data_IF_313247488206
#
_entry.id   IF_313247488206
#
_cell.length_a   1.000
_cell.length_b   1.000
_cell.length_c   1.000
_cell.angle_alpha   90.00
_cell.angle_beta   90.00
_cell.angle_gamma   90.00
#
_symmetry.space_group_name_H-M   'P 1'
#
loop_
_entity.id
_entity.type
_entity.pdbx_description
1 polymer ?
#
# COMPACT_ATOMS: atom_id res chain seq x y z
N UNK A 1 1.62 -46.83 56.00
CA UNK A 1 1.40 -45.85 55.04
C UNK A 1 2.86 -45.47 54.68
N UNK A 2 2.74 -45.54 53.14
CA UNK A 2 3.69 -45.97 52.01
C UNK A 2 3.40 -45.18 51.01
N UNK A 3 4.22 -44.38 51.01
CA UNK A 3 4.21 -42.59 50.35
C UNK A 3 4.57 -42.83 48.92
N UNK A 4 4.12 -42.93 47.86
CA UNK A 4 4.55 -43.13 46.28
C UNK A 4 5.04 -41.81 46.05
N UNK A 5 6.02 -41.31 45.11
CA UNK A 5 6.95 -40.36 44.95
C UNK A 5 6.60 -40.48 43.63
N UNK A 6 5.70 -39.74 42.88
CA UNK A 6 6.13 -39.89 41.46
C UNK A 6 7.05 -38.99 40.94
N UNK A 7 8.08 -39.18 39.95
CA UNK A 7 9.02 -38.56 39.72
C UNK A 7 8.37 -37.59 38.24
N UNK A 8 8.05 -36.43 38.53
CA UNK A 8 7.63 -35.39 37.01
C UNK A 8 9.04 -35.45 36.22
N UNK A 9 9.01 -36.57 35.14
CA UNK A 9 9.91 -36.38 34.15
C UNK A 9 9.52 -35.01 33.35
N UNK A 10 10.15 -34.08 33.23
CA UNK A 10 10.87 -33.09 32.60
C UNK A 10 10.89 -33.11 30.99
N UNK A 11 9.99 -32.98 30.42
CA UNK A 11 10.44 -32.92 28.93
C UNK A 11 11.42 -31.75 28.19
N UNK A 12 12.54 -31.85 28.26
CA UNK A 12 13.46 -30.60 28.26
C UNK A 12 12.91 -30.31 26.44
N UNK A 13 12.69 -29.15 25.92
CA UNK A 13 12.76 -28.60 24.88
C UNK A 13 13.53 -29.02 24.16
N UNK A 14 13.72 -29.33 22.80
CA UNK A 14 14.58 -29.80 22.23
C UNK A 14 15.09 -28.43 21.50
N UNK A 15 16.90 -28.48 22.04
CA UNK A 15 17.48 -27.36 20.80
C UNK A 15 17.26 -27.53 19.59
N UNK A 16 16.70 -25.99 19.22
CA UNK A 16 16.91 -25.77 18.25
C UNK A 16 17.86 -25.85 17.19
N UNK A 17 17.78 -26.52 16.22
CA UNK A 17 18.44 -26.87 15.16
C UNK A 17 19.56 -25.76 14.65
N UNK A 18 20.54 -25.44 15.20
CA UNK A 18 21.56 -24.73 14.66
C UNK A 18 22.47 -24.62 13.44
N UNK A 19 22.44 -25.64 12.87
CA UNK A 19 22.76 -26.07 11.68
C UNK A 19 22.38 -25.08 10.37
N UNK A 20 23.62 -24.63 9.71
CA UNK A 20 23.40 -23.87 8.80
C UNK A 20 22.59 -24.60 7.57
N UNK A 21 22.54 -25.50 7.41
CA UNK A 21 21.81 -26.64 6.59
C UNK A 21 20.01 -27.34 7.45
N UNK A 22 20.19 -26.77 8.34
CA UNK A 22 18.60 -27.62 9.03
C UNK A 22 17.34 -26.90 7.54
N UNK A 23 16.45 -27.73 7.70
CA UNK A 23 15.55 -27.36 7.00
C UNK A 23 14.58 -25.93 7.69
N UNK A 24 14.54 -25.14 6.65
CA UNK A 24 13.78 -24.04 7.55
C UNK A 24 12.49 -24.57 7.35
N UNK A 25 11.87 -23.93 8.19
CA UNK A 25 10.18 -24.12 8.45
C UNK A 25 9.21 -23.04 7.35
N UNK A 26 9.82 -23.15 6.06
CA UNK A 26 9.34 -22.71 5.05
C UNK A 26 7.67 -23.30 4.54
N UNK A 27 6.76 -22.31 4.45
CA UNK A 27 5.39 -22.63 3.87
C UNK A 27 5.48 -23.66 2.19
N UNK A 28 4.78 -24.54 2.52
CA UNK A 28 5.23 -25.45 0.92
C UNK A 28 4.77 -24.38 -0.42
N UNK A 29 5.43 -25.06 -1.56
CA UNK A 29 4.68 -24.57 -2.48
C UNK A 29 3.39 -24.68 -2.76
N UNK A 30 2.67 -23.12 -3.02
CA UNK A 30 1.15 -23.58 -3.97
C UNK A 30 1.16 -22.89 -5.20
N UNK A 31 0.08 -23.22 -5.93
CA UNK A 31 -0.05 -23.26 -7.49
C UNK A 31 0.17 -21.52 -7.85
N UNK A 32 0.21 -20.67 -6.54
CA UNK A 32 0.30 -19.51 -6.52
C UNK A 32 1.77 -18.73 -6.62
N UNK A 33 2.75 -19.71 -5.79
CA UNK A 33 3.77 -19.44 -5.65
C UNK A 33 4.78 -20.42 -5.92
N UNK A 34 5.81 -21.25 -6.62
CA UNK A 34 6.57 -22.21 -6.50
C UNK A 34 7.47 -21.99 -5.78
N UNK A 35 8.47 -23.39 -5.19
CA UNK A 35 9.30 -23.55 -4.15
C UNK A 35 10.47 -22.91 -4.08
N UNK A 36 11.06 -22.31 -5.59
CA UNK A 36 11.66 -21.12 -5.64
C UNK A 36 11.40 -19.57 -5.31
N UNK A 37 9.80 -19.60 -4.72
CA UNK A 37 9.18 -17.93 -4.59
C UNK A 37 8.97 -17.38 -5.94
N UNK A 38 8.80 -17.94 -7.05
CA UNK A 38 8.82 -17.65 -8.62
C UNK A 38 6.76 -17.21 -8.39
N UNK A 39 6.36 -16.32 -9.02
CA UNK A 39 5.23 -16.95 -9.55
C UNK A 39 5.13 -18.32 -10.32
N UNK A 40 3.32 -18.21 -9.52
CA UNK A 40 3.19 -20.16 -10.25
C UNK A 40 2.48 -19.65 -11.80
N UNK A 41 1.29 -21.05 -11.89
CA UNK A 41 0.36 -21.12 -12.85
C UNK A 41 -0.50 -20.38 -12.58
N UNK A 42 -1.17 -20.05 -11.43
CA UNK A 42 -2.16 -19.40 -11.02
C UNK A 42 -2.00 -18.21 -10.56
N UNK A 43 -0.56 -17.69 -10.83
CA UNK A 43 -0.12 -16.38 -10.26
C UNK A 43 -0.65 -15.12 -10.67
N UNK A 44 -1.16 -14.47 -9.84
CA UNK A 44 -2.31 -12.83 -10.77
C UNK A 44 -2.13 -11.69 -10.06
N UNK A 45 -1.89 -10.58 -11.02
CA UNK A 45 -1.65 -9.26 -10.41
C UNK A 45 -2.86 -8.36 -10.99
N UNK A 46 -3.20 -7.41 -10.42
CA UNK A 46 -4.36 -6.55 -10.94
C UNK A 46 -4.08 -5.41 -12.01
N UNK A 47 -4.89 -5.15 -12.52
CA UNK A 47 -4.20 -4.55 -14.02
C UNK A 47 -4.96 -3.26 -14.03
N UNK A 48 -4.72 -1.74 -13.99
CA UNK A 48 -5.16 -0.57 -13.69
C UNK A 48 -4.14 0.20 -15.17
N UNK A 49 -5.17 0.56 -15.98
CA UNK A 49 -4.75 0.93 -17.11
C UNK A 49 -5.27 2.70 -17.07
N UNK A 50 -4.46 3.39 -17.46
CA UNK A 50 -4.62 5.42 -16.87
C UNK A 50 -4.49 5.90 -17.72
N UNK A 51 -5.48 6.59 -18.33
CA UNK A 51 -5.11 8.20 -19.37
C UNK A 51 -5.12 9.28 -18.09
N UNK A 52 -3.76 9.70 -17.93
CA UNK A 52 -3.37 11.11 -16.99
C UNK A 52 -3.41 12.41 -17.97
N UNK A 53 -4.32 13.17 -17.76
CA UNK A 53 -4.11 14.59 -17.95
C UNK A 53 -3.84 15.65 -16.72
N UNK A 54 -2.57 15.75 -16.55
CA UNK A 54 -2.01 16.79 -15.29
C UNK A 54 -1.36 18.25 -15.68
N UNK A 55 -1.86 19.23 -15.38
CA UNK A 55 -0.94 20.69 -15.11
C UNK A 55 -0.28 21.38 -14.60
N UNK A 56 0.53 21.50 -14.24
CA UNK A 56 1.79 22.41 -13.35
C UNK A 56 1.26 23.98 -13.04
N UNK A 57 0.64 24.34 -11.98
CA UNK A 57 0.50 25.41 -12.22
C UNK A 57 1.80 26.12 -11.03
N UNK A 58 2.78 26.92 -11.65
CA UNK A 58 3.83 27.11 -10.60
C UNK A 58 3.69 28.93 -10.16
N UNK A 59 2.85 29.48 -10.44
CA UNK A 59 2.53 30.47 -9.89
C UNK A 59 1.80 30.38 -8.13
N UNK A 60 1.17 29.60 -8.33
CA UNK A 60 0.40 28.55 -7.13
C UNK A 60 0.97 27.43 -6.69
N UNK A 61 2.69 26.91 -7.28
CA UNK A 61 3.06 25.53 -6.73
C UNK A 61 2.03 24.67 -6.55
N UNK A 62 0.93 24.56 -7.47
CA UNK A 62 -0.40 23.46 -7.37
C UNK A 62 -0.21 22.50 -8.77
N UNK A 63 0.23 20.83 -8.49
CA UNK A 63 -0.26 19.83 -9.54
C UNK A 63 -1.86 19.91 -9.65
N UNK A 64 -2.99 19.84 -10.87
CA UNK A 64 -3.58 19.35 -10.82
C UNK A 64 -3.76 17.95 -12.18
N UNK A 65 -4.63 17.47 -11.82
CA UNK A 65 -5.17 16.16 -12.50
C UNK A 65 -6.47 15.49 -12.42
N UNK A 66 -6.75 15.56 -13.91
CA UNK A 66 -7.82 14.82 -14.21
C UNK A 66 -7.40 12.91 -14.67
N UNK A 67 -7.89 12.00 -14.79
CA UNK A 67 -7.21 10.58 -15.45
C UNK A 67 -8.46 9.82 -15.12
N UNK A 68 -8.73 8.91 -16.67
CA UNK A 68 -9.84 8.07 -16.92
C UNK A 68 -8.77 6.46 -16.13
N UNK A 69 -9.42 5.64 -15.16
CA UNK A 69 -8.57 4.43 -14.77
C UNK A 69 -9.38 2.89 -15.56
N UNK A 70 -8.68 2.29 -16.23
CA UNK A 70 -9.40 0.87 -16.47
C UNK A 70 -8.96 0.04 -15.56
N UNK A 71 -9.68 -0.69 -14.88
CA UNK A 71 -9.37 -1.69 -13.86
C UNK A 71 -9.97 -2.54 -14.02
N UNK A 72 -9.05 -3.88 -14.50
CA UNK A 72 -9.86 -4.99 -14.66
C UNK A 72 -9.32 -6.02 -13.56
N UNK A 73 -10.43 -6.99 -12.74
CA UNK A 73 -10.00 -7.50 -11.92
C UNK A 73 -9.47 -8.66 -12.07
N UNK A 74 -7.93 -9.54 -12.09
CA UNK A 74 -7.17 -10.67 -12.00
C UNK A 74 -7.57 -11.40 -11.23
N UNK A 75 -7.76 -11.12 -9.67
CA UNK A 75 -7.90 -11.86 -8.90
C UNK A 75 -9.31 -12.96 -8.96
N UNK A 76 -8.93 -13.56 -8.03
CA UNK A 76 -10.08 -15.34 -7.71
C UNK A 76 -11.24 -14.79 -7.10
N UNK A 77 -11.08 -13.73 -6.76
CA UNK A 77 -12.04 -13.12 -5.55
C UNK A 77 -12.88 -11.92 -6.60
N UNK A 78 -14.15 -12.06 -5.95
CA UNK A 78 -15.22 -10.59 -6.10
C UNK A 78 -14.76 -9.90 -5.00
N UNK A 79 -14.32 -8.61 -5.73
CA UNK A 79 -14.27 -7.15 -5.06
C UNK A 79 -15.12 -6.15 -4.34
N UNK A 80 -15.59 -5.82 -3.74
CA UNK A 80 -16.43 -4.87 -2.98
C UNK A 80 -16.00 -3.41 -2.83
N UNK A 81 -14.71 -3.61 -3.13
CA UNK A 81 -14.10 -1.83 -3.08
C UNK A 81 -12.54 -2.09 -3.46
N UNK A 82 -12.05 -0.92 -4.10
CA UNK A 82 -10.32 -0.87 -4.61
C UNK A 82 -10.05 0.34 -3.47
N UNK A 83 -8.42 -0.86 -3.10
CA UNK A 83 -7.47 0.62 -2.45
C UNK A 83 -6.52 1.01 -3.48
N UNK A 84 -6.57 2.52 -3.05
CA UNK A 84 -6.12 3.49 -3.94
C UNK A 84 -4.95 4.37 -3.02
N UNK A 85 -3.37 4.45 -3.77
CA UNK A 85 -2.58 4.89 -3.29
C UNK A 85 -2.31 6.85 -3.12
N UNK A 86 -2.67 7.03 -2.27
CA UNK A 86 -2.84 9.00 -2.11
C UNK A 86 -1.94 9.16 -1.36
N UNK A 87 -0.27 8.98 -2.10
CA UNK A 87 0.99 9.09 -1.39
C UNK A 87 1.12 10.65 -0.89
N UNK A 88 0.61 11.51 -1.53
CA UNK A 88 0.66 12.99 -0.85
C UNK A 88 0.40 13.62 0.05
N UNK A 89 -0.84 12.72 1.09
CA UNK A 89 -1.12 12.87 2.14
C UNK A 89 -0.31 12.09 3.20
N UNK A 90 0.94 11.85 2.96
CA UNK A 90 2.69 11.86 3.89
C UNK A 90 2.25 13.68 4.74
N UNK A 91 2.14 14.30 3.33
CA UNK A 91 2.57 16.04 4.00
C UNK A 91 0.97 16.16 4.51
N UNK A 92 -0.36 15.97 4.78
CA UNK A 92 -1.36 15.96 5.39
C UNK A 92 -1.05 16.08 7.01
N UNK A 93 -1.38 17.35 7.43
CA UNK A 93 -1.73 17.60 9.10
C UNK A 93 -1.63 16.68 10.11
N UNK A 94 -2.36 15.58 9.45
CA UNK A 94 -3.32 14.39 10.50
C UNK A 94 -2.00 13.58 9.99
N UNK A 95 -0.89 13.70 8.70
CA UNK A 95 -0.26 12.26 8.72
C UNK A 95 0.50 11.86 10.22
N UNK A 96 0.67 10.35 9.72
CA UNK A 96 1.93 9.26 10.67
C UNK A 96 3.06 10.10 10.26
N UNK A 97 3.90 10.73 9.11
CA UNK A 97 5.34 11.54 9.19
C UNK A 97 4.97 12.75 9.97
N UNK A 98 4.42 13.76 9.50
CA UNK A 98 3.84 14.89 10.22
C UNK A 98 4.25 14.79 11.96
N UNK A 99 2.85 13.47 12.40
CA UNK A 99 3.04 12.89 13.69
C UNK A 99 4.68 12.95 14.44
N UNK A 100 5.34 11.66 13.54
CA UNK A 100 6.21 11.40 14.20
C UNK A 100 7.43 12.46 14.14
N UNK A 101 7.56 13.62 13.20
CA UNK A 101 8.51 14.76 12.76
C UNK A 101 9.87 13.72 12.78
N UNK A 102 9.71 12.93 12.50
CA UNK A 102 11.34 12.13 12.42
C UNK A 102 12.42 13.35 11.64
N UNK A 103 13.46 13.08 12.06
CA UNK A 103 14.71 13.62 11.61
C UNK A 103 15.15 13.32 10.27
N UNK A 104 15.35 13.98 9.66
CA UNK A 104 15.97 13.30 8.28
C UNK A 104 16.44 12.30 8.38
N UNK A 105 16.64 11.10 7.27
CA UNK A 105 16.77 9.45 7.51
C UNK A 105 18.13 9.81 6.45
N UNK A 106 19.47 9.27 7.10
CA UNK A 106 21.09 9.33 6.19
C UNK A 106 21.30 8.21 5.85
N UNK A 107 21.76 7.90 4.54
CA UNK A 107 22.40 6.77 3.70
C UNK A 107 23.63 6.85 3.96
N UNK A 108 24.54 5.67 3.75
CA UNK A 108 25.65 5.55 3.88
C UNK A 108 25.87 6.24 2.08
N UNK A 109 26.82 7.05 1.95
CA UNK A 109 27.45 7.84 0.81
C UNK A 109 26.63 9.04 0.66
N UNK A 110 26.10 9.76 1.68
CA UNK A 110 25.80 11.13 1.88
C UNK A 110 24.55 11.66 1.02
N UNK A 111 23.89 10.18 1.06
CA UNK A 111 22.22 11.03 0.81
C UNK A 111 21.38 11.06 2.29
N UNK A 112 20.77 12.08 2.09
CA UNK A 112 19.49 12.56 3.13
C UNK A 112 17.97 12.54 2.67
N UNK A 113 17.88 12.23 3.13
CA UNK A 113 15.73 11.96 2.61
C UNK A 113 15.21 12.78 3.63
N UNK A 114 14.58 13.88 3.04
CA UNK A 114 13.86 14.31 4.40
C UNK A 114 11.90 14.47 4.26
N UNK A 115 11.46 13.27 4.64
CA UNK A 115 10.23 12.86 4.89
C UNK A 115 9.45 14.17 5.40
N UNK A 116 9.69 14.97 6.10
CA UNK A 116 8.69 15.96 7.09
C UNK A 116 8.01 17.24 6.02
N UNK A 117 9.08 17.67 4.94
CA UNK A 117 8.63 18.43 3.97
C UNK A 117 8.70 19.81 4.73
N UNK A 118 10.44 19.62 5.98
CA UNK A 118 10.57 20.77 6.50
C UNK A 118 9.10 21.69 7.36
N UNK A 119 8.45 21.02 7.61
CA UNK A 119 7.05 21.65 8.41
C UNK A 119 5.84 21.99 7.72
N UNK A 120 6.10 21.75 5.71
CA UNK A 120 5.07 21.80 4.82
C UNK A 120 3.84 20.65 5.00
N UNK A 121 3.01 21.51 5.26
CA UNK A 121 1.51 21.34 5.09
C UNK A 121 0.75 21.30 4.01
N UNK A 122 0.90 20.09 3.88
CA UNK A 122 0.03 19.72 2.32
C UNK A 122 -1.15 18.56 1.91
N UNK A 123 -1.24 17.39 1.21
CA UNK A 123 -1.82 16.26 0.89
C UNK A 123 -2.56 16.55 -0.14
N UNK A 124 -3.28 15.29 -0.34
CA UNK A 124 -4.24 15.27 -2.14
C UNK A 124 -5.41 15.78 -1.69
N UNK A 125 -6.23 16.41 -2.78
CA UNK A 125 -7.78 16.83 -2.42
C UNK A 125 -8.39 15.89 -3.60
N UNK A 126 -9.10 15.07 -3.35
CA UNK A 126 -9.71 14.39 -4.55
C UNK A 126 -11.07 15.32 -4.68
N UNK A 127 -11.14 15.98 -5.98
CA UNK A 127 -11.99 16.37 -6.24
C UNK A 127 -13.09 15.68 -6.32
N UNK A 128 -12.79 14.44 -7.19
CA UNK A 128 -14.35 13.75 -7.91
C UNK A 128 -13.43 12.29 -7.94
N UNK A 129 -14.41 11.04 -7.88
CA UNK A 129 -14.10 10.45 -7.98
C UNK A 129 -15.38 9.03 -8.03
N UNK A 130 -15.43 8.78 -9.44
CA UNK A 130 -16.71 8.41 -10.18
C UNK A 130 -16.64 6.81 -10.54
N UNK A 131 -17.54 5.99 -10.93
CA UNK A 131 -17.50 4.89 -11.64
C UNK A 131 -19.35 5.24 -11.98
N UNK A 132 -19.12 4.96 -13.65
CA UNK A 132 -20.49 5.25 -14.79
C UNK A 132 -20.98 6.37 -14.39
N UNK A 133 -20.39 7.61 -13.89
CA UNK A 133 -21.19 9.09 -13.79
C UNK A 133 -21.90 9.19 -12.65
N UNK A 134 -21.77 8.52 -11.79
CA UNK A 134 -22.02 8.43 -10.07
C UNK A 134 -20.97 8.84 -9.20
N UNK A 135 -20.48 9.35 -8.28
CA UNK A 135 -19.57 9.59 -7.48
C UNK A 135 -19.71 8.13 -6.50
N UNK A 136 -18.47 7.80 -5.78
CA UNK A 136 -18.17 6.62 -5.06
C UNK A 136 -18.07 7.27 -3.84
N UNK A 137 -18.79 6.42 -2.91
CA UNK A 137 -18.29 6.41 -0.88
C UNK A 137 -16.35 6.22 -1.31
N UNK A 138 -16.28 7.07 -0.39
CA UNK A 138 -14.53 6.62 -0.10
C UNK A 138 -14.08 7.03 1.30
N UNK A 139 -13.26 6.76 2.34
CA UNK A 139 -12.40 6.36 3.23
C UNK A 139 -11.18 6.82 3.24
N UNK A 140 -10.90 7.51 3.63
CA UNK A 140 -8.69 7.52 3.73
C UNK A 140 -8.82 7.23 5.10
N UNK A 141 -7.47 6.62 4.84
CA UNK A 141 -6.57 6.17 5.85
C UNK A 141 -4.90 6.60 5.57
N UNK A 142 -4.67 7.63 5.86
CA UNK A 142 -3.30 8.42 5.68
C UNK A 142 -3.00 8.07 4.00
N UNK A 143 -2.18 7.81 3.74
CA UNK A 143 -1.59 7.87 2.17
C UNK A 143 -2.10 6.34 1.31
N UNK A 144 -3.36 5.86 1.98
CA UNK A 144 -4.47 4.90 1.49
C UNK A 144 -5.84 5.20 1.39
N UNK A 145 -6.44 5.39 0.39
CA UNK A 145 -7.67 5.67 0.51
C UNK A 145 -8.44 4.04 -0.27
N UNK A 146 -9.77 3.61 0.52
CA UNK A 146 -10.70 2.59 -0.15
C UNK A 146 -11.63 3.46 -0.57
N UNK A 147 -12.21 3.14 -1.76
CA UNK A 147 -13.07 3.47 -2.85
C UNK A 147 -14.03 2.01 -2.97
N UNK A 148 -15.56 1.81 -2.33
CA UNK A 148 -16.42 1.30 -2.69
C UNK A 148 -16.81 1.29 -4.33
N UNK A 149 -17.15 -0.06 -4.32
CA UNK A 149 -17.69 -0.01 -5.95
C UNK A 149 -19.28 0.06 -5.79
N UNK A 150 -19.57 0.47 -6.82
CA UNK A 150 -21.29 0.38 -7.13
C UNK A 150 -21.82 -0.94 -6.78
N UNK A 151 -21.00 -2.05 -7.28
CA UNK A 151 -21.42 -2.91 -7.63
C UNK A 151 -20.24 -4.06 -7.54
N UNK A 152 -20.35 -5.41 -6.87
CA UNK A 152 -19.36 -6.51 -6.52
C UNK A 152 -18.58 -6.66 -7.86
N UNK A 153 -17.29 -6.40 -7.95
CA UNK A 153 -16.61 -6.74 -9.42
C UNK A 153 -15.97 -8.43 -9.31
N UNK A 154 -16.83 -9.42 -10.16
CA UNK A 154 -16.33 -10.27 -9.96
C UNK A 154 -15.36 -10.11 -10.42
N UNK A 155 -14.38 -11.66 -10.03
CA UNK A 155 -13.46 -12.39 -11.41
C UNK A 155 -12.84 -12.02 -12.84
N UNK A 156 -12.27 -11.68 -13.01
CA UNK A 156 -11.97 -10.76 -14.50
C UNK A 156 -13.18 -9.60 -15.28
N UNK A 157 -13.85 -9.31 -13.98
CA UNK A 157 -14.83 -7.88 -14.11
C UNK A 157 -13.57 -6.64 -14.45
N UNK A 158 -14.11 -5.85 -15.33
CA UNK A 158 -13.98 -4.59 -15.73
C UNK A 158 -14.36 -3.49 -14.78
N UNK A 159 -14.13 -2.55 -14.54
CA UNK A 159 -14.63 -0.85 -14.37
C UNK A 159 -13.76 0.17 -14.40
N UNK A 160 -14.73 1.32 -15.09
CA UNK A 160 -13.95 2.40 -15.06
C UNK A 160 -14.35 3.53 -14.32
N UNK A 161 -13.09 4.18 -13.94
CA UNK A 161 -13.12 5.09 -13.11
C UNK A 161 -12.52 6.35 -13.77
N UNK A 162 -13.38 7.75 -13.24
CA UNK A 162 -13.30 9.28 -13.68
C UNK A 162 -12.88 9.33 -12.12
N UNK A 163 -11.35 10.31 -12.57
CA UNK A 163 -10.85 10.76 -10.96
C UNK A 163 -10.10 12.21 -11.27
N UNK A 164 -10.36 13.13 -10.33
CA UNK A 164 -10.00 14.24 -10.03
C UNK A 164 -9.24 14.53 -9.05
N UNK A 165 -8.15 15.62 -9.41
CA UNK A 165 -7.84 15.68 -8.23
C UNK A 165 -6.39 16.36 -8.16
N UNK A 166 -5.82 17.55 -7.03
CA UNK A 166 -4.70 18.27 -7.29
C UNK A 166 -4.39 18.10 -5.50
N UNK A 167 -2.99 18.77 -5.90
CA UNK A 167 -2.30 18.72 -4.53
C UNK A 167 -1.33 19.82 -4.66
N UNK A 168 -0.67 20.68 -3.36
CA UNK A 168 0.15 21.65 -3.27
C UNK A 168 1.64 21.49 -3.17
N UNK A 169 2.56 21.74 -4.19
CA UNK A 169 4.02 20.80 -3.82
C UNK A 169 4.83 21.54 -2.73
N UNK A 170 5.33 21.03 -2.38
CA UNK A 170 6.12 21.36 -1.22
C UNK A 170 7.24 21.69 -2.01
N UNK A 171 8.00 23.57 -1.45
CA UNK A 171 8.60 24.14 -2.11
C UNK A 171 10.36 23.42 -2.25
N UNK A 172 10.45 22.39 -1.06
CA UNK A 172 11.65 21.96 -1.02
C UNK A 172 11.94 20.46 -1.99
N UNK A 173 10.84 20.09 -2.56
CA UNK A 173 10.00 18.72 -2.87
C UNK A 173 10.24 18.06 -1.79
N UNK A 174 9.95 17.09 -1.60
CA UNK A 174 9.84 15.81 -0.69
C UNK A 174 9.58 14.17 -1.25
N UNK A 175 10.04 12.95 -0.16
CA UNK A 175 9.54 12.14 -1.02
C UNK A 175 8.64 11.80 -1.66
N UNK A 176 8.62 10.82 -2.58
CA UNK A 176 7.05 10.27 -3.15
C UNK A 176 6.72 11.09 -3.81
N UNK A 177 7.41 11.77 -4.49
CA UNK A 177 6.54 13.23 -5.47
C UNK A 177 6.94 12.67 -7.07
N UNK A 178 7.12 11.39 -7.06
CA UNK A 178 7.48 10.94 -8.24
C UNK A 178 9.32 10.89 -8.98
#
# INVERSE_FOLDING_TARGET
>A
MLTIIAAALAFQAQVADTSPFRALPLPAPTQVRSASGAPGPDYWQQRADYVIRATLDTAGSVIRGSERIHYANHSPDTLAFVWVQIEQNIFAKNSVTYALNQPPLHFAGGAVFDFTGKGFIGGITIERFRAAGRELARTEYGTMMRVELPRPLAPRGVIDFDVAWHFPVPPYGGGRMG
#
